data_IF_058881101979
#
_entry.id   IF_058881101979
#
_cell.length_a   1.000
_cell.length_b   1.000
_cell.length_c   1.000
_cell.angle_alpha   90.00
_cell.angle_beta   90.00
_cell.angle_gamma   90.00
#
_symmetry.space_group_name_H-M   'P 1'
#
loop_
_entity.id
_entity.type
_entity.pdbx_description
1 polymer ?
#
# COMPACT_ATOMS: atom_id res chain seq x y z
N UNK A 1 -14.89 12.26 -24.42
CA UNK A 1 -13.48 13.23 -24.22
C UNK A 1 -13.13 13.77 -22.69
N UNK A 2 -12.01 13.42 -22.77
CA UNK A 2 -11.26 14.21 -21.10
C UNK A 2 -11.55 15.86 -21.45
N UNK A 3 -11.68 16.42 -20.35
CA UNK A 3 -11.56 17.83 -20.06
C UNK A 3 -10.23 18.53 -19.91
N UNK A 4 -10.05 19.63 -21.01
CA UNK A 4 -9.11 20.59 -21.08
C UNK A 4 -8.01 20.26 -19.64
N UNK A 5 -8.85 20.41 -18.61
CA UNK A 5 -8.50 21.10 -17.05
C UNK A 5 -7.66 19.46 -16.62
N UNK A 6 -8.51 18.33 -17.09
CA UNK A 6 -7.62 17.24 -16.67
C UNK A 6 -6.47 16.92 -16.95
N UNK A 7 -6.29 17.19 -18.39
CA UNK A 7 -4.70 17.01 -19.06
C UNK A 7 -3.63 17.86 -18.95
N UNK A 8 -4.38 19.32 -18.80
CA UNK A 8 -3.37 20.05 -17.85
C UNK A 8 -2.79 19.17 -16.60
N UNK A 9 -3.81 19.10 -15.63
CA UNK A 9 -3.28 18.87 -14.47
C UNK A 9 -2.41 17.75 -14.25
N UNK A 10 -2.34 16.29 -15.51
CA UNK A 10 -1.16 15.32 -15.63
C UNK A 10 -0.07 16.28 -15.81
N UNK A 11 0.19 16.87 -16.55
CA UNK A 11 0.93 17.21 -17.40
C UNK A 11 1.58 18.37 -16.09
N UNK A 12 0.96 19.04 -15.07
CA UNK A 12 1.42 19.47 -14.37
C UNK A 12 2.43 18.98 -13.23
N UNK A 13 1.56 17.98 -12.67
CA UNK A 13 1.85 16.71 -11.94
C UNK A 13 3.32 15.90 -12.27
N UNK A 14 3.10 15.63 -13.27
CA UNK A 14 4.76 15.16 -14.24
C UNK A 14 5.64 16.35 -14.06
N UNK A 15 5.75 17.71 -14.01
CA UNK A 15 6.17 18.67 -14.22
C UNK A 15 7.08 18.47 -12.33
N UNK A 16 6.16 18.83 -12.06
CA UNK A 16 6.09 18.94 -10.06
C UNK A 16 7.20 17.30 -9.85
N UNK A 17 6.75 16.33 -10.50
CA UNK A 17 7.97 15.58 -10.00
C UNK A 17 9.35 15.37 -10.86
N UNK A 18 9.37 15.99 -12.11
CA UNK A 18 10.96 16.27 -12.69
C UNK A 18 11.29 17.04 -11.80
N UNK A 19 10.68 17.96 -11.57
CA UNK A 19 11.28 19.11 -10.33
C UNK A 19 11.91 18.96 -9.47
N UNK A 20 11.41 17.76 -8.81
CA UNK A 20 11.24 16.93 -7.45
C UNK A 20 12.71 16.17 -7.46
N UNK A 21 12.62 15.22 -8.44
CA UNK A 21 13.58 14.50 -8.94
C UNK A 21 14.88 15.42 -8.88
N UNK A 22 15.47 16.71 -9.86
CA UNK A 22 16.34 17.68 -10.41
C UNK A 22 16.73 18.41 -8.99
N UNK A 23 15.87 18.35 -8.31
CA UNK A 23 16.32 19.58 -7.04
C UNK A 23 16.68 18.85 -6.15
N UNK A 24 16.10 17.52 -5.45
CA UNK A 24 15.73 16.72 -4.65
C UNK A 24 15.16 17.19 -3.66
N UNK A 25 14.21 16.79 -2.69
CA UNK A 25 14.01 17.43 -1.44
C UNK A 25 14.52 18.30 -0.34
N UNK A 26 15.53 18.94 -0.53
CA UNK A 26 15.69 19.67 0.60
C UNK A 26 14.93 19.22 1.72
N UNK A 27 15.72 18.77 2.60
CA UNK A 27 15.29 18.32 4.38
C UNK A 27 15.13 16.62 4.60
N UNK A 28 15.41 15.93 3.10
CA UNK A 28 15.02 14.38 3.19
C UNK A 28 16.52 14.36 3.37
N UNK A 29 17.47 14.24 2.52
CA UNK A 29 19.39 14.34 2.73
C UNK A 29 19.70 14.30 3.83
N UNK A 30 19.13 15.00 5.05
CA UNK A 30 19.47 14.98 5.99
C UNK A 30 19.40 13.21 7.46
N UNK A 31 20.52 12.56 6.39
CA UNK A 31 20.66 11.18 6.83
C UNK A 31 21.49 11.13 8.05
N UNK A 32 22.40 11.93 9.08
CA UNK A 32 22.80 12.47 9.56
C UNK A 32 21.47 12.39 11.11
N UNK A 33 20.87 12.91 10.84
CA UNK A 33 19.50 13.22 11.82
C UNK A 33 18.96 11.60 12.05
N UNK A 34 18.67 11.26 10.76
CA UNK A 34 18.28 9.97 11.15
C UNK A 34 18.27 8.74 11.31
N UNK A 35 20.02 8.67 11.29
CA UNK A 35 21.17 7.40 12.17
C UNK A 35 20.98 8.13 13.49
N UNK A 36 21.24 9.67 13.80
CA UNK A 36 20.98 9.99 15.45
C UNK A 36 19.76 9.40 16.03
N UNK A 37 18.72 9.51 15.04
CA UNK A 37 17.07 9.09 16.16
C UNK A 37 17.00 7.39 15.65
N UNK A 38 18.10 6.76 15.55
CA UNK A 38 18.23 5.46 14.96
C UNK A 38 19.15 4.67 16.06
N UNK A 39 19.79 5.55 16.49
CA UNK A 39 21.34 4.80 17.19
C UNK A 39 20.94 4.47 18.83
N UNK A 40 19.74 3.97 19.10
CA UNK A 40 19.19 3.36 20.25
C UNK A 40 19.64 1.87 20.16
N UNK A 41 19.82 1.78 21.47
CA UNK A 41 20.19 -0.20 21.48
C UNK A 41 19.68 -0.73 21.16
N UNK A 42 19.51 -1.31 20.20
CA UNK A 42 17.87 -2.61 20.35
C UNK A 42 17.76 -3.42 21.40
N UNK A 43 16.86 -4.11 21.41
CA UNK A 43 16.71 -5.01 22.92
C UNK A 43 16.88 -6.53 22.09
N UNK A 44 17.35 -7.26 23.36
CA UNK A 44 17.93 -8.27 23.32
C UNK A 44 16.75 -9.33 22.19
N UNK A 45 17.44 -10.14 21.30
CA UNK A 45 16.68 -11.13 20.73
C UNK A 45 16.06 -12.26 22.07
N UNK A 46 14.74 -12.14 21.93
CA UNK A 46 13.51 -12.60 23.14
C UNK A 46 13.60 -14.69 22.33
N UNK A 47 13.96 -14.46 21.31
CA UNK A 47 14.04 -16.21 20.98
C UNK A 47 15.63 -16.26 19.96
N UNK A 48 16.39 -16.60 20.37
CA UNK A 48 17.95 -17.32 20.03
C UNK A 48 18.03 -17.89 19.07
N UNK A 49 17.63 -18.99 19.21
CA UNK A 49 17.79 -20.42 18.43
C UNK A 49 16.62 -20.34 17.48
N UNK A 50 15.10 -19.95 17.30
CA UNK A 50 14.45 -20.23 16.61
C UNK A 50 14.26 -19.22 15.30
N UNK A 51 13.64 -19.90 14.10
CA UNK A 51 13.23 -18.70 13.11
C UNK A 51 11.89 -18.28 13.09
N UNK A 52 11.69 -16.96 12.81
CA UNK A 52 10.38 -16.36 13.02
C UNK A 52 9.24 -17.51 12.68
N UNK A 53 9.47 -18.15 11.43
CA UNK A 53 8.21 -18.53 11.34
C UNK A 53 7.94 -20.08 12.32
N UNK A 54 9.13 -20.41 13.08
CA UNK A 54 8.97 -21.40 13.92
C UNK A 54 8.30 -20.99 15.28
N UNK A 55 8.76 -19.48 15.58
CA UNK A 55 7.87 -19.17 16.95
C UNK A 55 6.97 -18.96 16.66
N UNK A 56 6.60 -18.41 15.10
CA UNK A 56 5.17 -18.29 15.05
C UNK A 56 4.28 -19.91 15.12
N UNK A 57 4.21 -20.75 14.77
CA UNK A 57 3.95 -21.69 14.50
C UNK A 57 4.11 -22.22 15.76
N UNK A 58 4.84 -22.21 16.61
CA UNK A 58 5.05 -23.28 17.82
C UNK A 58 4.12 -22.46 18.85
N UNK A 59 3.62 -21.20 18.65
CA UNK A 59 2.66 -20.56 19.27
C UNK A 59 3.10 -19.92 20.61
N UNK A 60 4.96 -19.80 21.25
CA UNK A 60 5.54 -19.34 21.90
C UNK A 60 5.72 -18.11 21.30
N UNK A 61 5.19 -17.36 20.63
CA UNK A 61 5.45 -15.84 20.56
C UNK A 61 4.09 -15.38 20.07
N UNK A 62 3.53 -14.49 20.34
CA UNK A 62 2.70 -13.64 19.98
C UNK A 62 2.10 -13.19 18.77
N UNK A 63 2.67 -13.88 17.52
CA UNK A 63 2.49 -13.42 16.06
C UNK A 63 1.11 -12.60 15.76
N UNK A 64 1.15 -11.43 15.18
CA UNK A 64 0.01 -11.16 13.93
C UNK A 64 -0.49 -12.43 13.59
N UNK A 65 -2.12 -12.32 13.99
CA UNK A 65 -2.94 -13.05 12.50
C UNK A 65 -3.18 -13.20 11.80
N UNK A 66 -2.77 -14.27 10.85
CA UNK A 66 -2.24 -14.30 9.41
C UNK A 66 -3.76 -14.63 8.63
N UNK A 67 -3.97 -13.67 7.54
CA UNK A 67 -5.53 -13.58 6.88
C UNK A 67 -6.03 -12.49 7.45
N UNK A 68 -6.05 -11.40 8.32
CA UNK A 68 -6.66 -10.59 9.16
C UNK A 68 -7.13 -9.52 7.69
N UNK A 69 -8.59 -9.40 7.87
CA UNK A 69 -9.45 -8.71 6.49
C UNK A 69 -8.89 -7.40 7.01
N UNK A 70 -8.06 -7.19 6.43
CA UNK A 70 -7.59 -5.48 6.12
C UNK A 70 -7.90 -4.96 5.06
N UNK A 71 -8.94 -4.09 4.54
CA UNK A 71 -9.45 -3.26 3.57
C UNK A 71 -8.72 -3.43 2.27
N UNK A 72 -9.40 -4.13 1.63
CA UNK A 72 -8.50 -5.13 0.31
C UNK A 72 -9.07 -3.49 -0.66
N UNK A 73 -8.09 -3.56 -2.12
CA UNK A 73 -8.60 -2.38 -3.06
C UNK A 73 -8.23 -3.31 -4.41
N UNK A 74 -9.12 -4.05 -5.09
CA UNK A 74 -9.13 -4.59 -6.06
C UNK A 74 -9.16 -3.72 -7.01
N UNK A 75 -8.13 -4.30 -7.67
CA UNK A 75 -8.81 -3.29 -9.46
C UNK A 75 -9.15 -3.97 -10.69
N UNK A 76 -10.09 -4.04 -11.57
CA UNK A 76 -10.30 -4.74 -12.33
C UNK A 76 -10.34 -4.49 -14.08
N UNK A 77 -10.03 -4.76 -14.69
CA UNK A 77 -9.87 -4.76 -16.35
C UNK A 77 -11.14 -5.77 -16.79
N UNK A 78 -12.46 -5.49 -16.65
CA UNK A 78 -13.55 -6.34 -17.21
C UNK A 78 -13.35 -6.97 -18.57
N UNK A 79 -12.67 -6.22 -19.75
CA UNK A 79 -12.67 -6.35 -20.92
C UNK A 79 -11.65 -7.39 -21.27
N UNK A 80 -10.54 -7.66 -20.35
CA UNK A 80 -9.90 -8.68 -20.03
C UNK A 80 -9.84 -9.81 -19.27
N UNK A 81 -11.16 -9.80 -18.67
CA UNK A 81 -10.99 -10.86 -17.35
C UNK A 81 -9.82 -10.72 -16.25
N UNK A 82 -9.51 -9.64 -15.68
CA UNK A 82 -8.45 -9.05 -15.26
C UNK A 82 -9.06 -8.48 -13.76
N UNK A 83 -8.23 -9.63 -12.39
CA UNK A 83 -8.35 -8.19 -11.47
C UNK A 83 -7.07 -8.81 -10.94
N UNK A 84 -7.07 -7.52 -9.98
CA UNK A 84 -5.61 -7.52 -8.79
C UNK A 84 -5.68 -6.84 -7.35
N UNK A 85 -5.45 -8.05 -6.33
CA UNK A 85 -5.32 -7.01 -5.09
C UNK A 85 -4.46 -6.14 -5.49
N UNK A 86 -4.60 -4.99 -4.66
CA UNK A 86 -3.47 -4.30 -5.20
C UNK A 86 -3.20 -3.80 -3.56
N UNK A 87 -2.02 -4.05 -2.99
CA UNK A 87 -0.90 -4.09 -2.11
C UNK A 87 0.34 -3.01 -2.07
N UNK A 88 -0.44 -2.14 -0.73
CA UNK A 88 0.50 -0.82 -1.02
C UNK A 88 1.90 -0.92 -0.83
N UNK A 89 2.92 -0.12 -1.51
CA UNK A 89 4.11 -0.59 -1.43
C UNK A 89 4.81 -1.89 -2.45
N UNK A 90 3.77 -2.08 -2.92
CA UNK A 90 4.31 -3.54 -4.17
C UNK A 90 3.37 -3.23 -5.41
N UNK A 91 4.04 -2.30 -5.95
CA UNK A 91 4.09 -1.93 -7.68
C UNK A 91 2.61 -1.21 -7.23
N UNK A 92 1.79 -0.85 -6.24
CA UNK A 92 0.23 -0.34 -5.64
C UNK A 92 -0.03 0.77 -7.19
N UNK A 93 0.95 1.84 -7.17
CA UNK A 93 0.48 2.80 -7.99
C UNK A 93 0.65 2.37 -9.96
N UNK A 94 1.78 1.73 -10.17
CA UNK A 94 1.84 1.77 -11.27
C UNK A 94 0.54 0.54 -11.64
N UNK A 95 0.20 -0.80 -10.83
CA UNK A 95 -0.86 -1.70 -11.23
C UNK A 95 -1.92 -1.13 -11.23
N UNK A 96 -2.19 0.10 -10.08
CA UNK A 96 -3.71 1.10 -10.76
C UNK A 96 -3.61 1.45 -11.99
N UNK A 97 -2.10 2.02 -12.41
CA UNK A 97 -2.14 2.59 -13.78
C UNK A 97 -2.49 1.84 -15.05
N UNK A 98 -1.78 0.57 -14.49
CA UNK A 98 -1.57 -0.67 -15.78
C UNK A 98 -3.20 -1.08 -16.03
N UNK A 99 -3.91 -0.62 -15.01
CA UNK A 99 -5.84 -1.10 -14.95
C UNK A 99 -6.29 -0.44 -15.48
N UNK A 100 -5.90 1.00 -15.10
CA UNK A 100 -7.05 1.90 -15.53
C UNK A 100 -6.28 1.86 -17.15
N UNK A 101 -5.43 1.98 -17.62
CA UNK A 101 -4.76 1.44 -19.19
C UNK A 101 -5.18 0.79 -19.77
N UNK A 102 -5.81 -0.37 -18.79
CA UNK A 102 -6.40 -1.68 -19.82
C UNK A 102 -8.22 -1.29 -19.64
N UNK A 103 -8.45 -0.18 -18.83
CA UNK A 103 -9.93 -0.51 -18.77
C UNK A 103 -10.13 1.13 -20.40
N UNK A 104 -9.41 2.58 -20.18
CA UNK A 104 -9.58 3.65 -20.97
C UNK A 104 -8.37 3.83 -21.76
N UNK A 105 -7.66 3.08 -22.53
CA UNK A 105 -6.70 3.04 -23.36
C UNK A 105 -6.97 3.96 -24.08
N UNK A 106 -7.71 4.30 -25.05
CA UNK A 106 -7.33 6.25 -25.62
C UNK A 106 -7.34 7.25 -24.67
N UNK A 107 -8.49 7.52 -24.07
CA UNK A 107 -8.70 8.29 -23.32
C UNK A 107 -7.36 8.41 -22.31
N UNK A 108 -6.31 7.26 -21.66
CA UNK A 108 -5.32 7.31 -20.85
C UNK A 108 -4.24 8.12 -21.90
N UNK A 109 -3.88 7.53 -23.03
CA UNK A 109 -3.26 7.85 -23.70
C UNK A 109 -3.72 9.54 -24.96
N UNK A 110 -4.57 9.88 -25.19
CA UNK A 110 -4.74 11.09 -25.47
C UNK A 110 -4.54 12.24 -24.97
N UNK A 111 -4.62 11.38 -23.29
CA UNK A 111 -4.46 12.71 -22.26
C UNK A 111 -2.65 12.65 -22.02
N UNK A 112 -1.89 12.23 -22.79
CA UNK A 112 -0.39 12.32 -22.38
C UNK A 112 0.02 11.53 -21.05
N UNK A 113 -0.57 10.77 -20.73
CA UNK A 113 -0.06 9.97 -19.50
C UNK A 113 0.40 8.47 -19.76
N UNK A 114 1.36 8.90 -18.19
CA UNK A 114 2.20 7.49 -18.42
C UNK A 114 1.63 6.54 -17.40
N UNK A 115 2.29 5.35 -17.55
CA UNK A 115 2.13 4.20 -16.22
C UNK A 115 2.77 4.64 -15.49
N UNK A 116 4.29 5.03 -15.73
CA UNK A 116 5.35 5.08 -14.72
C UNK A 116 5.29 6.10 -13.63
N UNK A 117 4.16 7.30 -14.64
CA UNK A 117 4.77 8.74 -13.87
C UNK A 117 3.10 8.72 -12.76
N UNK A 118 1.84 8.05 -13.22
CA UNK A 118 1.17 7.87 -12.27
C UNK A 118 0.69 8.27 -10.96
N UNK A 119 0.37 9.21 -10.44
CA UNK A 119 0.37 9.92 -8.80
C UNK A 119 -0.84 9.90 -8.46
N UNK A 120 -1.40 10.29 -6.86
CA UNK A 120 -2.65 9.97 -6.51
C UNK A 120 -3.69 10.91 -6.91
N UNK A 121 -2.95 12.37 -7.52
CA UNK A 121 -3.58 13.42 -7.47
C UNK A 121 -3.92 13.30 -9.12
N UNK A 122 -3.76 12.60 -9.66
CA UNK A 122 -4.11 12.87 -11.24
C UNK A 122 -5.30 11.78 -11.56
N UNK A 123 -5.68 10.26 -10.58
CA UNK A 123 -6.26 9.42 -10.68
C UNK A 123 -7.65 9.22 -11.84
N UNK A 124 -7.19 9.07 -13.14
CA UNK A 124 -8.12 9.03 -14.20
C UNK A 124 -9.50 8.06 -13.88
N UNK A 125 -9.13 6.96 -13.35
CA UNK A 125 -9.82 5.62 -13.01
C UNK A 125 -10.34 5.75 -11.99
N UNK A 126 -10.12 6.22 -10.74
CA UNK A 126 -10.18 6.09 -9.55
C UNK A 126 -11.88 5.94 -9.17
N UNK A 127 -12.53 5.06 -8.52
CA UNK A 127 -13.72 4.86 -8.22
C UNK A 127 -14.84 4.30 -9.10
N UNK A 128 -13.90 3.84 -10.34
CA UNK A 128 -14.43 3.27 -11.43
C UNK A 128 -14.25 1.88 -11.61
N UNK A 129 -13.50 1.32 -11.56
CA UNK A 129 -12.60 0.12 -11.79
C UNK A 129 -11.67 -0.64 -10.46
N UNK A 130 -13.02 -0.31 -9.02
CA UNK A 130 -11.74 0.03 -7.86
C UNK A 130 -12.92 -0.65 -6.93
N UNK A 131 -12.57 -2.00 -6.48
CA UNK A 131 -13.32 -2.31 -5.52
C UNK A 131 -13.07 -3.04 -3.68
N UNK A 132 -13.95 -3.12 -3.12
CA UNK A 132 -13.58 -2.95 -1.35
C UNK A 132 -13.93 -4.35 -1.20
N UNK A 133 -13.83 -5.67 -1.95
CA UNK A 133 -13.97 -6.83 -2.25
C UNK A 133 -14.43 -7.63 -3.28
N UNK A 134 -14.36 -8.61 -3.51
CA UNK A 134 -15.21 -9.74 -4.67
C UNK A 134 -16.41 -9.93 -5.11
N UNK A 135 -16.68 -9.87 -3.90
CA UNK A 135 -18.89 -9.56 -3.73
C UNK A 135 -18.74 -8.21 -4.52
N UNK A 136 -18.37 -6.69 -3.76
CA UNK A 136 -18.37 -5.66 -4.39
C UNK A 136 -18.34 -5.75 -5.86
N UNK A 137 -17.48 -6.80 -6.28
CA UNK A 137 -16.80 -6.38 -7.85
C UNK A 137 -17.56 -7.40 -8.61
N UNK A 138 -18.33 -8.46 -8.17
CA UNK A 138 -19.20 -9.20 -8.79
C UNK A 138 -20.45 -8.57 -8.82
N UNK A 139 -21.08 -7.60 -7.65
CA UNK A 139 -22.00 -6.91 -7.74
C UNK A 139 -22.21 -5.64 -8.85
N UNK A 140 -20.88 -4.97 -8.81
CA UNK A 140 -20.60 -3.73 -9.58
C UNK A 140 -20.11 -3.71 -11.07
N UNK A 141 -20.35 -5.20 -11.45
CA UNK A 141 -19.63 -5.76 -12.56
C UNK A 141 -21.30 -6.74 -13.57
N UNK A 142 -22.00 -6.97 -12.40
CA UNK A 142 -23.17 -7.71 -12.66
C UNK A 142 -22.55 -9.57 -13.06
N UNK A 143 -21.21 -9.89 -12.69
CA UNK A 143 -21.01 -11.20 -12.74
C UNK A 143 -21.76 -12.11 -11.58
N UNK A 144 -22.02 -13.43 -12.53
CA UNK A 144 -22.61 -14.62 -12.27
C UNK A 144 -21.31 -15.33 -10.92
N UNK A 145 -21.08 -16.15 -10.24
CA UNK A 145 -20.07 -16.98 -9.60
C UNK A 145 -19.15 -17.48 -10.58
N UNK A 146 -19.91 -18.60 -11.56
CA UNK A 146 -19.65 -19.05 -12.40
C UNK A 146 -18.69 -18.42 -13.36
N UNK A 147 -19.00 -17.14 -13.60
CA UNK A 147 -17.91 -15.73 -14.46
C UNK A 147 -16.31 -16.05 -14.13
N UNK A 148 -16.44 -15.79 -12.43
CA UNK A 148 -14.87 -15.82 -11.94
C UNK A 148 -13.92 -16.73 -12.06
N UNK A 149 -14.51 -18.33 -12.92
CA UNK A 149 -13.61 -18.98 -13.35
C UNK A 149 -12.63 -18.78 -14.68
N UNK A 150 -13.44 -17.83 -15.08
CA UNK A 150 -12.81 -17.29 -16.21
C UNK A 150 -11.88 -15.81 -16.19
N UNK A 151 -11.54 -15.71 -14.94
CA UNK A 151 -10.82 -14.15 -14.45
C UNK A 151 -9.54 -14.76 -13.78
N UNK A 152 -8.46 -14.04 -14.37
CA UNK A 152 -7.24 -13.92 -13.60
C UNK A 152 -6.98 -13.29 -12.52
N UNK A 153 -7.20 -13.83 -11.47
CA UNK A 153 -6.41 -12.70 -10.15
C UNK A 153 -4.81 -12.78 -10.33
N UNK A 154 -4.70 -11.77 -9.55
CA UNK A 154 -3.15 -11.40 -9.38
C UNK A 154 -2.84 -10.83 -7.87
N UNK A 155 -1.82 -11.09 -7.24
CA UNK A 155 -1.15 -10.10 -6.51
C UNK A 155 0.23 -9.80 -6.32
N UNK A 156 0.77 -8.85 -6.22
CA UNK A 156 2.19 -8.44 -6.45
C UNK A 156 2.43 -8.28 -5.18
N UNK A 157 3.50 -9.28 -4.91
CA UNK A 157 3.85 -9.20 -3.34
C UNK A 157 5.80 -8.34 -3.37
N UNK A 158 6.34 -8.05 -2.38
CA UNK A 158 7.17 -7.58 -2.21
C UNK A 158 7.81 -8.26 -0.84
N UNK A 159 9.25 -8.35 -0.91
CA UNK A 159 9.96 -9.04 0.54
C UNK A 159 9.41 -7.97 1.54
N UNK A 160 8.99 -8.49 2.67
CA UNK A 160 8.16 -7.45 3.85
C UNK A 160 9.39 -6.58 4.55
N UNK A 161 10.93 -6.78 4.65
CA UNK A 161 11.40 -5.49 5.15
C UNK A 161 11.59 -4.70 4.32
N UNK A 162 11.90 -4.75 2.94
CA UNK A 162 11.93 -3.75 1.45
C UNK A 162 10.62 -3.07 1.64
N UNK A 163 9.15 -3.85 1.77
CA UNK A 163 8.10 -3.04 1.64
C UNK A 163 8.07 -2.36 2.96
N UNK A 164 8.19 -2.95 4.33
CA UNK A 164 8.55 -1.92 5.34
C UNK A 164 9.26 -0.30 5.27
N UNK A 165 9.89 -0.37 5.08
CA UNK A 165 11.45 0.36 4.58
C UNK A 165 10.46 1.45 3.40
N UNK A 166 10.44 0.98 2.29
CA UNK A 166 9.58 1.91 1.47
C UNK A 166 7.98 2.46 2.15
N UNK A 167 7.56 1.54 3.15
CA UNK A 167 6.82 2.57 3.72
C UNK A 167 6.89 3.67 4.29
N UNK A 168 7.82 3.35 5.57
CA UNK A 168 8.16 4.66 6.81
C UNK A 168 8.78 5.60 5.54
N UNK A 169 10.05 5.27 5.27
CA UNK A 169 10.44 6.17 4.37
C UNK A 169 9.34 7.07 3.42
N UNK A 170 8.64 6.72 2.87
CA UNK A 170 7.57 7.40 2.68
C UNK A 170 6.27 8.51 3.48
N UNK A 171 5.96 7.39 4.15
CA UNK A 171 5.08 8.10 5.04
C UNK A 171 5.60 8.89 6.34
N UNK A 172 6.84 8.32 6.68
CA UNK A 172 7.47 9.21 7.94
C UNK A 172 8.58 10.07 7.76
N UNK A 173 9.06 9.69 6.74
CA UNK A 173 10.19 10.67 6.13
C UNK A 173 10.04 11.36 5.58
N UNK A 174 9.12 11.23 4.10
CA UNK A 174 9.01 11.79 3.12
C UNK A 174 7.78 13.13 3.51
N UNK A 175 6.44 12.13 3.55
CA UNK A 175 5.34 12.92 4.28
C UNK A 175 5.38 14.04 5.40
N UNK A 176 5.87 13.17 6.11
CA UNK A 176 6.24 13.63 7.68
C UNK A 176 4.78 13.20 8.53
N UNK A 177 3.80 12.27 7.88
CA UNK A 177 2.60 11.88 8.85
C UNK A 177 2.85 11.65 10.11
N UNK A 178 1.94 11.41 11.24
CA UNK A 178 2.10 11.36 12.94
C UNK A 178 3.13 10.08 13.25
N UNK A 179 3.14 8.47 12.34
CA UNK A 179 4.05 8.04 12.64
C UNK A 179 3.72 7.26 13.83
N UNK A 180 2.53 7.08 14.49
CA UNK A 180 2.23 6.72 15.53
C UNK A 180 3.01 7.52 16.91
N UNK A 181 3.21 8.73 16.14
CA UNK A 181 4.00 9.86 17.57
C UNK A 181 5.71 9.40 17.54
N UNK A 182 5.90 8.73 16.47
CA UNK A 182 7.17 8.04 16.57
C UNK A 182 8.74 8.98 15.75
N UNK A 183 7.30 9.79 15.04
CA UNK A 183 8.50 10.72 14.23
C UNK A 183 9.14 10.12 12.77
N UNK A 184 10.43 9.92 13.37
CA UNK A 184 11.39 9.07 12.33
C UNK A 184 12.35 7.97 13.38
N UNK A 185 11.58 7.84 14.58
CA UNK A 185 12.22 6.55 15.31
C UNK A 185 11.85 5.13 14.70
N UNK A 186 12.71 3.82 14.10
CA UNK A 186 12.19 2.89 13.56
C UNK A 186 11.54 2.10 14.07
N UNK A 187 12.40 1.93 15.87
CA UNK A 187 12.03 0.93 16.75
C UNK A 187 11.33 0.96 17.83
N UNK A 188 10.64 2.31 17.98
CA UNK A 188 9.49 2.73 18.23
C UNK A 188 8.03 2.66 17.71
N UNK A 189 8.43 2.74 15.86
CA UNK A 189 7.70 2.89 14.66
C UNK A 189 7.12 1.19 14.71
N UNK A 190 8.51 0.02 14.92
CA UNK A 190 8.07 -0.90 14.71
C UNK A 190 7.06 -1.79 15.24
N UNK A 191 7.41 -0.91 17.02
CA UNK A 191 6.80 -1.84 18.11
C UNK A 191 5.32 -0.93 18.49
N UNK A 192 5.15 0.06 17.51
CA UNK A 192 3.27 0.17 17.89
C UNK A 192 2.98 -0.16 16.40
N UNK A 193 3.42 -0.18 15.67
CA UNK A 193 2.95 -1.18 14.27
C UNK A 193 2.67 -2.82 14.50
N UNK A 194 3.73 -3.31 15.34
CA UNK A 194 3.50 -4.51 15.67
C UNK A 194 2.08 -4.32 16.72
N UNK A 195 1.46 -3.35 17.65
CA UNK A 195 0.64 -3.59 18.22
C UNK A 195 -0.52 -3.26 17.75
N UNK A 196 -0.05 -2.28 16.94
CA UNK A 196 -1.64 -1.98 16.21
C UNK A 196 -2.22 -3.03 14.83
N UNK A 197 -1.72 -4.08 14.50
CA UNK A 197 -1.74 -4.91 13.47
C UNK A 197 -2.18 -5.85 14.50
N UNK A 198 -1.92 -6.11 15.51
CA UNK A 198 -2.13 -7.01 16.55
C UNK A 198 -3.86 -6.43 17.44
N UNK A 199 -4.22 -5.16 17.47
CA UNK A 199 -5.45 -4.92 17.67
C UNK A 199 -6.26 -5.12 16.83
N UNK A 200 -5.77 -5.09 15.38
CA UNK A 200 -6.65 -5.00 14.19
C UNK A 200 -7.06 -6.64 14.10
N UNK A 201 -5.75 -7.27 13.88
CA UNK A 201 -6.01 -8.43 13.69
C UNK A 201 -7.18 -9.34 15.05
N UNK A 202 -6.77 -9.52 15.60
CA UNK A 202 -7.71 -10.00 17.17
C UNK A 202 -8.84 -8.99 17.35
N UNK A 203 -9.35 -8.74 16.74
CA UNK A 203 -10.59 -7.80 16.76
C UNK A 203 -11.51 -8.55 16.71
N UNK A 204 -12.21 -8.88 15.91
CA UNK A 204 -13.27 -10.06 15.69
C UNK A 204 -13.05 -10.78 17.28
N UNK A 205 -12.02 -11.57 17.21
CA UNK A 205 -12.02 -12.74 18.17
C UNK A 205 -12.19 -11.99 19.48
N UNK A 206 -11.63 -11.24 20.02
CA UNK A 206 -11.77 -10.37 21.18
C UNK A 206 -13.17 -9.40 21.35
N UNK A 207 -14.03 -9.74 20.54
CA UNK A 207 -15.50 -8.95 20.33
C UNK A 207 -15.46 -7.13 20.29
N UNK A 208 -14.06 -6.70 20.18
CA UNK A 208 -13.57 -5.26 20.01
C UNK A 208 -13.90 -4.79 18.50
N UNK A 209 -14.20 -3.48 18.90
CA UNK A 209 -14.29 -2.84 17.08
C UNK A 209 -13.00 -2.23 16.53
N UNK A 210 -12.50 -3.15 15.55
CA UNK A 210 -11.34 -2.58 14.85
C UNK A 210 -10.69 -1.16 14.56
N UNK A 211 -9.83 -0.99 14.89
CA UNK A 211 -9.22 0.28 15.02
C UNK A 211 -9.27 0.91 13.75
N UNK A 212 -9.67 2.65 13.55
CA UNK A 212 -9.90 2.95 11.97
C UNK A 212 -8.16 3.07 11.74
N UNK A 213 -8.06 2.49 10.67
CA UNK A 213 -7.09 2.95 9.75
C UNK A 213 -6.31 3.71 9.56
N UNK A 214 -4.87 4.35 9.72
CA UNK A 214 -4.43 5.32 9.40
C UNK A 214 -3.93 5.00 7.96
N UNK A 215 -3.07 6.24 7.42
CA UNK A 215 -2.40 6.13 6.24
C UNK A 215 -0.60 4.87 6.80
N UNK A 216 -0.21 5.20 7.54
CA UNK A 216 0.50 4.28 7.76
C UNK A 216 0.71 2.60 8.14
N UNK A 217 -0.78 2.01 8.54
CA UNK A 217 -1.25 1.42 8.67
C UNK A 217 -1.45 0.75 7.24
N UNK A 218 -1.85 1.55 6.79
CA UNK A 218 -2.36 1.16 4.88
C UNK A 218 -1.07 0.33 4.34
N UNK A 219 0.11 1.48 4.53
CA UNK A 219 0.94 1.02 3.90
C UNK A 219 2.05 -0.05 4.13
N UNK A 220 2.15 -0.01 5.72
CA UNK A 220 3.30 -0.66 6.50
C UNK A 220 2.16 -2.47 6.71
N UNK A 221 1.38 -2.70 7.12
CA UNK A 221 0.73 -3.47 7.77
C UNK A 221 1.31 -5.09 6.88
N UNK A 222 1.53 -5.82 7.81
CA UNK A 222 1.74 -6.91 6.64
C UNK A 222 0.73 -7.54 5.97
N UNK A 223 1.22 -8.04 5.19
CA UNK A 223 0.81 -8.63 3.86
C UNK A 223 -0.02 -10.08 4.27
N UNK A 224 -1.38 -9.99 4.22
CA UNK A 224 -2.02 -11.18 5.05
C UNK A 224 -2.68 -11.73 4.50
#
# INVERSE_FOLDING_TARGET
PLSKQKIAKAAESYRAQERTIELGHKGLDNLEQILLKNSDPLPNRTFVDDGAAEMCESGRAQCVQPFAKIRPLIVTSPNHHLMSCIIQKSMSTVMSAIFCFLVREKEFVDAGRSILREYPDIRLCEGKNEFKSVKDMQEGLSLRLQHLDEWHFSMVTREPVDRFLSGFIDRCIRVGDSCFGCGSNMTCFLEEEYKRAGEYAFADKNGLTRPRLTNEDIHVFPQN
#
